data_IF_162050692602
#
_entry.id   IF_162050692602
#
_cell.length_a   1.000
_cell.length_b   1.000
_cell.length_c   1.000
_cell.angle_alpha   90.00
_cell.angle_beta   90.00
_cell.angle_gamma   90.00
#
_symmetry.space_group_name_H-M   'P 1'
#
loop_
_entity.id
_entity.type
_entity.pdbx_description
1 polymer ?
#
# COMPACT_ATOMS: atom_id res chain seq x y z
N UNK A 1 24.04 -9.21 8.58
CA UNK A 1 23.64 -8.12 9.50
C UNK A 1 22.42 -7.40 10.27
N UNK A 2 22.17 -7.58 10.99
CA UNK A 2 20.87 -7.18 11.24
C UNK A 2 20.98 -5.70 11.88
N UNK A 3 20.48 -5.23 11.29
CA UNK A 3 20.22 -3.25 11.36
C UNK A 3 19.94 -2.55 13.03
N UNK A 4 20.94 -2.82 13.65
CA UNK A 4 20.55 -2.48 15.43
C UNK A 4 19.58 -1.08 15.12
N UNK A 5 18.67 -0.63 15.02
CA UNK A 5 17.87 0.78 14.51
C UNK A 5 17.40 1.16 16.15
N UNK A 6 18.19 1.36 17.38
CA UNK A 6 18.81 1.98 18.36
C UNK A 6 18.57 1.60 19.45
N UNK A 7 18.85 2.63 20.91
CA UNK A 7 18.90 2.08 22.18
C UNK A 7 20.13 1.16 22.85
N UNK A 8 20.87 1.96 23.55
CA UNK A 8 21.79 0.55 24.61
C UNK A 8 20.84 -0.08 25.25
N UNK A 9 20.94 -0.81 25.64
CA UNK A 9 19.77 -1.92 26.34
C UNK A 9 19.73 -3.30 25.68
N UNK A 10 19.25 -4.36 26.45
CA UNK A 10 18.51 -5.86 26.00
C UNK A 10 17.33 -5.14 26.28
N UNK A 11 16.58 -4.43 26.38
CA UNK A 11 14.75 -4.07 26.38
C UNK A 11 15.36 -3.66 24.45
N UNK A 12 13.87 -4.33 23.83
CA UNK A 12 13.93 -2.81 22.53
C UNK A 12 12.84 -1.94 22.32
N UNK A 13 12.67 -1.11 21.56
CA UNK A 13 12.07 0.09 21.67
C UNK A 13 10.77 -0.07 21.30
N UNK A 14 9.77 0.49 21.86
CA UNK A 14 8.61 0.91 20.94
C UNK A 14 8.59 0.69 19.51
N UNK A 15 9.30 1.43 18.74
CA UNK A 15 9.15 1.89 17.69
C UNK A 15 9.99 -0.18 16.58
N UNK A 16 10.77 -0.58 17.31
CA UNK A 16 11.24 -1.85 16.75
C UNK A 16 10.21 -3.28 16.94
N UNK A 17 9.27 -2.89 17.86
CA UNK A 17 7.79 -3.55 18.45
C UNK A 17 6.50 -3.29 17.59
N UNK A 18 6.68 -2.19 17.16
CA UNK A 18 5.32 -1.83 16.31
C UNK A 18 6.18 -1.78 14.83
N UNK A 19 7.29 -1.79 14.24
CA UNK A 19 7.52 -2.70 12.86
C UNK A 19 8.02 -3.87 13.00
N UNK A 20 7.82 -4.43 14.03
CA UNK A 20 7.85 -6.17 13.95
C UNK A 20 6.34 -6.70 13.65
N UNK A 21 5.29 -5.78 14.29
CA UNK A 21 3.99 -6.08 14.35
C UNK A 21 3.22 -5.87 13.44
N UNK A 22 3.59 -4.74 12.27
CA UNK A 22 3.22 -4.23 11.54
C UNK A 22 4.08 -5.07 10.17
N UNK A 23 4.46 -6.14 9.92
CA UNK A 23 5.42 -7.09 9.42
C UNK A 23 4.11 -8.01 8.43
N UNK A 24 3.90 -8.65 8.95
CA UNK A 24 2.67 -9.54 8.79
C UNK A 24 1.76 -8.81 8.31
N UNK A 25 1.54 -8.07 8.30
CA UNK A 25 0.13 -7.54 7.96
C UNK A 25 0.19 -6.40 6.36
N UNK A 26 1.63 -6.17 5.87
CA UNK A 26 2.16 -5.34 4.74
C UNK A 26 2.56 -6.76 4.32
N UNK A 27 2.63 -7.90 4.15
CA UNK A 27 2.90 -9.03 3.27
C UNK A 27 1.83 -9.64 3.15
N UNK A 28 0.91 -9.66 3.46
CA UNK A 28 -0.47 -10.00 3.66
C UNK A 28 -0.77 -9.25 2.27
N UNK A 29 -1.29 -8.04 2.39
CA UNK A 29 -1.57 -7.06 1.44
C UNK A 29 -0.68 -7.07 0.24
N UNK A 30 0.51 -7.29 0.09
CA UNK A 30 1.33 -7.13 -0.51
C UNK A 30 1.21 -8.17 -1.69
N UNK A 31 1.19 -9.90 -0.84
CA UNK A 31 0.43 -11.08 -1.34
C UNK A 31 -0.47 -10.89 -2.52
N UNK A 32 -1.86 -10.49 -1.66
CA UNK A 32 -2.94 -10.48 -2.46
C UNK A 32 -3.01 -9.65 -3.61
N UNK A 33 -2.07 -8.27 -3.44
CA UNK A 33 -2.50 -7.69 -4.56
C UNK A 33 -1.62 -7.95 -6.02
N UNK A 34 0.13 -8.70 -5.61
CA UNK A 34 0.46 -9.33 -6.46
C UNK A 34 0.18 -10.80 -7.00
N UNK A 35 -0.68 -11.58 -6.44
CA UNK A 35 -1.59 -12.60 -6.85
C UNK A 35 -2.64 -11.80 -7.54
N UNK A 36 -3.36 -11.17 -7.30
CA UNK A 36 -4.26 -10.57 -7.94
C UNK A 36 -3.87 -9.70 -9.34
N UNK A 37 -2.76 -8.96 -9.64
CA UNK A 37 -2.54 -8.62 -10.90
C UNK A 37 -1.86 -10.00 -11.82
N UNK A 38 -1.21 -10.81 -11.05
CA UNK A 38 -0.71 -12.38 -11.76
C UNK A 38 -1.73 -13.55 -12.32
N UNK A 39 -3.08 -13.22 -11.17
CA UNK A 39 -4.39 -14.04 -11.81
C UNK A 39 -5.07 -13.77 -13.47
N UNK A 40 -4.95 -12.34 -13.20
CA UNK A 40 -5.13 -12.08 -14.92
C UNK A 40 -4.72 -12.75 -16.02
N UNK A 41 -2.87 -13.33 -15.54
CA UNK A 41 -2.68 -14.09 -16.62
C UNK A 41 -2.52 -15.16 -16.83
N UNK A 42 -2.77 -15.71 -15.30
CA UNK A 42 -3.04 -17.68 -15.05
C UNK A 42 -4.45 -17.93 -14.42
N UNK A 43 -5.14 -18.91 -14.96
CA UNK A 43 -6.57 -19.07 -14.21
C UNK A 43 -6.09 -19.86 -12.49
N UNK A 44 -5.26 -20.56 -12.46
CA UNK A 44 -4.85 -21.36 -11.41
C UNK A 44 -4.80 -20.53 -10.22
N UNK A 45 -4.53 -19.23 -10.20
CA UNK A 45 -4.21 -18.29 -9.12
C UNK A 45 -5.14 -17.66 -8.34
N UNK A 46 -6.34 -17.82 -10.06
CA UNK A 46 -7.62 -17.59 -9.20
C UNK A 46 -8.11 -18.49 -7.77
N UNK A 47 -7.92 -19.08 -8.01
CA UNK A 47 -8.22 -20.35 -7.04
C UNK A 47 -7.13 -20.24 -5.87
N UNK A 48 -6.31 -19.78 -5.66
CA UNK A 48 -5.21 -19.39 -4.78
C UNK A 48 -6.06 -18.07 -4.00
N UNK A 49 -6.09 -16.99 -4.56
CA UNK A 49 -7.09 -15.94 -4.24
C UNK A 49 -8.21 -16.48 -3.68
N UNK A 50 -9.36 -17.53 -3.92
CA UNK A 50 -10.06 -17.65 -3.16
C UNK A 50 -10.24 -18.08 -1.94
N UNK A 51 -9.00 -18.54 -1.76
CA UNK A 51 -8.73 -19.17 -0.64
C UNK A 51 -7.78 -18.42 0.10
N UNK A 52 -7.83 -17.42 -0.15
CA UNK A 52 -6.48 -16.09 0.55
C UNK A 52 -6.17 -16.18 1.86
N UNK A 53 -7.32 -16.51 3.08
CA UNK A 53 -7.10 -16.57 4.17
C UNK A 53 -5.91 -18.11 4.43
N UNK A 54 -6.61 -19.24 4.06
CA UNK A 54 -5.79 -20.33 4.20
C UNK A 54 -4.34 -20.21 3.95
N UNK A 55 -4.40 -19.61 2.33
CA UNK A 55 -3.00 -19.93 1.61
C UNK A 55 -2.26 -18.75 2.53
N UNK A 56 -2.28 -17.87 2.81
CA UNK A 56 -1.63 -17.06 3.84
C UNK A 56 -1.28 -17.35 5.40
N UNK A 57 -2.51 -17.74 6.26
CA UNK A 57 -2.31 -18.86 7.48
C UNK A 57 -0.97 -19.66 7.26
N UNK A 58 -1.22 -21.07 6.22
CA UNK A 58 -0.14 -22.08 5.52
C UNK A 58 1.16 -21.17 5.80
N UNK A 59 1.24 -20.04 5.24
CA UNK A 59 2.48 -19.76 4.50
C UNK A 59 3.01 -18.82 5.72
N UNK A 60 2.38 -18.32 6.77
CA UNK A 60 2.82 -17.51 8.04
C UNK A 60 3.20 -18.81 9.46
N UNK A 61 2.30 -19.53 8.83
CA UNK A 61 2.95 -20.95 10.14
C UNK A 61 3.99 -21.67 9.58
N UNK A 62 4.11 -21.67 8.03
CA UNK A 62 5.76 -22.61 7.85
C UNK A 62 6.72 -21.58 8.51
N UNK A 63 6.99 -20.19 7.94
CA UNK A 63 7.54 -19.40 8.55
C UNK A 63 7.80 -19.09 10.01
N UNK A 64 7.14 -19.07 10.62
CA UNK A 64 7.07 -18.94 12.19
C UNK A 64 7.55 -20.43 12.66
N UNK A 65 6.79 -21.36 12.19
CA UNK A 65 7.60 -22.13 12.49
C UNK A 65 9.08 -22.79 12.34
N UNK A 66 9.71 -22.11 11.43
CA UNK A 66 10.64 -22.30 11.38
C UNK A 66 11.71 -21.25 11.55
N UNK A 67 11.01 -19.82 12.26
CA UNK A 67 11.67 -18.77 13.02
C UNK A 67 11.61 -19.25 13.85
N UNK A 68 10.63 -19.95 14.78
CA UNK A 68 10.85 -20.13 16.68
C UNK A 68 11.26 -21.48 16.35
N UNK A 69 11.65 -22.37 15.46
CA UNK A 69 13.00 -23.41 15.49
C UNK A 69 14.25 -22.80 15.39
N UNK A 70 15.00 -22.12 14.61
CA UNK A 70 15.99 -21.83 14.55
C UNK A 70 16.61 -20.69 15.34
N UNK A 71 15.58 -19.30 15.35
CA UNK A 71 16.31 -18.38 16.22
C UNK A 71 15.16 -18.38 17.15
N UNK A 72 14.32 -18.99 17.67
CA UNK A 72 13.85 -18.46 19.11
C UNK A 72 13.12 -17.46 18.81
N UNK A 73 12.51 -16.52 18.11
CA UNK A 73 11.97 -15.81 17.51
C UNK A 73 10.72 -15.50 16.64
N UNK A 74 9.58 -14.45 16.69
CA UNK A 74 8.85 -14.65 15.63
C UNK A 74 9.61 -13.78 14.16
N UNK A 75 9.15 -14.76 12.92
CA UNK A 75 9.55 -14.57 12.12
C UNK A 75 9.88 -13.09 11.34
N UNK A 76 8.73 -12.32 12.12
CA UNK A 76 9.04 -10.66 12.21
C UNK A 76 10.27 -10.12 13.36
N UNK A 77 9.92 -10.27 14.00
CA UNK A 77 11.22 -10.34 15.06
C UNK A 77 12.25 -10.64 14.73
N UNK A 78 12.63 -11.73 14.04
CA UNK A 78 14.08 -12.05 13.57
C UNK A 78 14.51 -11.59 12.29
N UNK A 79 13.74 -10.35 11.91
CA UNK A 79 14.14 -9.58 10.31
C UNK A 79 14.48 -8.22 11.55
N UNK A 80 14.09 -7.73 12.33
CA UNK A 80 14.45 -6.82 13.47
C UNK A 80 15.75 -6.90 14.32
N UNK A 81 15.92 -8.38 14.38
CA UNK A 81 17.06 -8.80 15.26
C UNK A 81 16.52 -9.28 16.57
N UNK A 82 15.31 -9.13 17.07
CA UNK A 82 14.83 -9.37 18.47
C UNK A 82 14.10 -10.79 18.67
N UNK A 83 14.44 -11.12 19.94
CA UNK A 83 14.44 -12.73 20.29
C UNK A 83 13.21 -13.10 21.23
N UNK A 84 12.45 -13.61 21.88
CA UNK A 84 11.90 -14.13 22.92
C UNK A 84 12.32 -15.20 24.14
N UNK A 85 12.49 -14.65 24.92
CA UNK A 85 12.67 -15.39 26.16
C UNK A 85 11.95 -15.60 27.69
N UNK A 86 12.00 -16.89 27.97
CA UNK A 86 11.51 -16.83 29.01
C UNK A 86 11.28 -15.51 30.54
N UNK A 87 10.35 -15.36 30.66
CA UNK A 87 10.01 -13.73 31.79
C UNK A 87 10.35 -14.67 33.26
N UNK A 88 10.02 -15.84 33.25
CA UNK A 88 10.01 -16.90 34.50
C UNK A 88 12.07 -16.95 34.61
N UNK A 89 12.99 -16.22 35.14
CA UNK A 89 13.67 -16.91 36.01
C UNK A 89 14.23 -15.58 37.25
N UNK A 90 13.45 -16.09 38.53
CA UNK A 90 14.45 -15.28 39.43
C UNK A 90 15.14 -15.72 39.93
N UNK A 91 16.49 -14.94 39.61
CA UNK A 91 17.78 -15.48 40.24
C UNK A 91 18.07 -15.11 41.47
N UNK A 92 18.34 -17.30 41.96
CA UNK A 92 19.29 -17.56 42.54
C UNK A 92 20.74 -16.71 42.04
N UNK A 93 21.04 -15.76 43.30
CA UNK A 93 22.30 -14.33 42.90
C UNK A 93 23.34 -15.85 43.02
N UNK A 94 23.93 -16.16 41.82
CA UNK A 94 25.65 -16.49 42.35
C UNK A 94 26.07 -17.61 40.77
N UNK A 95 25.40 -17.57 39.33
CA UNK A 95 25.38 -17.91 38.58
C UNK A 95 25.48 -16.95 37.43
N UNK A 96 27.10 -16.29 37.51
CA UNK A 96 27.96 -15.36 36.05
C UNK A 96 27.74 -16.74 34.89
N UNK A 97 26.94 -17.26 34.70
CA UNK A 97 26.80 -17.84 33.41
C UNK A 97 25.21 -17.76 32.80
N UNK A 98 25.87 -16.95 31.53
CA UNK A 98 24.61 -16.37 31.15
C UNK A 98 23.82 -17.83 30.02
N UNK A 99 23.46 -18.33 30.94
CA UNK A 99 22.87 -19.92 30.28
C UNK A 99 21.67 -19.50 29.13
N UNK A 100 21.77 -19.66 27.76
CA UNK A 100 20.55 -19.33 26.95
C UNK A 100 19.85 -20.18 27.29
N UNK A 101 18.56 -19.30 28.17
CA UNK A 101 17.38 -19.83 28.61
C UNK A 101 16.40 -19.86 27.43
N UNK A 102 16.40 -21.09 26.61
CA UNK A 102 15.60 -21.65 25.19
C UNK A 102 14.47 -21.64 25.82
N UNK A 103 13.20 -21.38 24.95
CA UNK A 103 11.73 -21.37 25.51
C UNK A 103 11.47 -22.85 25.01
N UNK A 104 10.55 -23.02 26.31
CA UNK A 104 9.80 -24.60 26.62
C UNK A 104 9.18 -25.10 25.16
N UNK A 105 8.95 -26.31 24.73
CA UNK A 105 8.54 -26.63 23.59
C UNK A 105 7.01 -26.25 23.86
N UNK A 106 6.37 -26.34 25.03
CA UNK A 106 4.91 -25.76 25.35
C UNK A 106 4.68 -24.44 24.82
N UNK A 107 5.81 -23.20 25.29
CA UNK A 107 5.66 -21.98 24.79
C UNK A 107 5.60 -21.97 23.40
N UNK A 108 6.48 -22.44 22.58
CA UNK A 108 6.54 -22.65 21.25
C UNK A 108 5.39 -23.15 20.76
N UNK A 109 4.86 -23.75 20.67
CA UNK A 109 3.19 -24.26 19.98
C UNK A 109 2.50 -23.22 20.91
N UNK A 110 2.69 -22.60 21.69
CA UNK A 110 1.65 -21.69 22.25
C UNK A 110 1.63 -20.19 21.42
N UNK A 111 3.30 -20.24 21.27
CA UNK A 111 3.06 -19.06 20.35
C UNK A 111 3.39 -18.89 18.96
N UNK A 112 3.28 -19.70 18.75
CA UNK A 112 2.48 -20.08 17.08
C UNK A 112 1.37 -20.15 16.98
N UNK A 113 0.72 -21.04 17.73
CA UNK A 113 -1.09 -21.18 17.80
C UNK A 113 -1.63 -19.16 18.23
N UNK A 114 -0.95 -18.71 18.85
CA UNK A 114 -1.21 -17.37 19.17
C UNK A 114 -0.49 -16.78 17.77
N UNK A 115 0.25 -16.90 16.71
CA UNK A 115 0.95 -16.03 15.88
C UNK A 115 0.13 -16.23 14.49
N UNK A 116 -0.59 -17.39 14.26
CA UNK A 116 -1.10 -17.57 13.42
C UNK A 116 -2.63 -17.92 13.40
N UNK A 117 -2.97 -19.09 14.51
CA UNK A 117 -3.93 -19.07 14.50
C UNK A 117 -5.42 -18.07 15.20
N UNK A 118 -5.15 -17.56 15.79
CA UNK A 118 -5.62 -16.32 16.25
C UNK A 118 -5.84 -15.22 15.51
N UNK A 119 -4.95 -14.94 14.26
CA UNK A 119 -5.19 -13.66 13.55
C UNK A 119 -5.77 -14.61 12.40
N UNK A 120 -5.71 -15.96 12.10
CA UNK A 120 -6.45 -16.45 11.31
C UNK A 120 -8.04 -16.38 11.72
N UNK A 121 -8.33 -16.96 12.90
CA UNK A 121 -10.24 -17.17 13.31
C UNK A 121 -10.05 -15.41 13.01
N UNK A 122 -9.33 -14.29 13.91
CA UNK A 122 -9.61 -12.99 13.62
C UNK A 122 -10.06 -12.41 12.15
N UNK A 123 -9.83 -12.95 11.18
CA UNK A 123 -9.73 -12.31 9.66
C UNK A 123 -10.71 -13.22 9.10
N UNK A 124 -11.04 -14.52 9.45
CA UNK A 124 -12.18 -15.28 9.14
C UNK A 124 -13.69 -14.40 10.09
N UNK A 125 -13.42 -14.70 11.00
CA UNK A 125 -14.79 -13.68 11.84
C UNK A 125 -15.12 -12.26 11.18
N UNK A 126 -13.90 -11.36 10.76
CA UNK A 126 -14.25 -9.98 10.10
C UNK A 126 -14.76 -10.40 8.71
N UNK A 127 -14.35 -11.35 8.24
CA UNK A 127 -14.92 -11.67 7.03
C UNK A 127 -16.45 -12.18 6.73
N UNK A 128 -16.54 -12.91 7.82
CA UNK A 128 -18.14 -13.37 7.78
C UNK A 128 -19.46 -12.03 8.03
N UNK A 129 -18.38 -11.00 8.92
CA UNK A 129 -18.84 -9.90 9.67
C UNK A 129 -19.34 -9.41 8.44
N UNK A 130 -18.38 -8.95 7.62
CA UNK A 130 -18.31 -7.80 6.38
C UNK A 130 -19.21 -8.43 5.40
N UNK A 131 -18.99 -9.92 4.91
CA UNK A 131 -20.51 -9.94 4.24
C UNK A 131 -22.03 -10.21 4.15
N UNK A 132 -22.15 -10.24 5.65
CA UNK A 132 -23.29 -10.04 6.54
C UNK A 132 -23.57 -8.43 6.66
N UNK A 133 -22.48 -8.39 6.83
CA UNK A 133 -23.23 -6.21 6.37
C UNK A 133 -23.87 -6.04 5.32
N UNK A 134 -22.29 -6.08 4.44
CA UNK A 134 -22.57 -5.92 2.73
C UNK A 134 -23.94 -6.49 2.32
N UNK A 135 -24.40 -7.63 2.51
CA UNK A 135 -25.41 -7.83 2.29
C UNK A 135 -27.13 -7.24 3.07
N UNK A 136 -26.78 -7.23 4.36
CA UNK A 136 -27.70 -6.12 5.13
C UNK A 136 -27.96 -4.76 4.47
N UNK A 137 -26.83 -4.15 4.49
CA UNK A 137 -26.68 -3.06 4.00
C UNK A 137 -27.21 -3.01 2.16
N UNK A 138 -26.87 -3.71 0.94
CA UNK A 138 -27.63 -4.17 0.10
C UNK A 138 -29.01 -4.20 -0.29
N UNK A 139 -29.93 -5.04 0.77
CA UNK A 139 -31.46 -5.36 1.33
C UNK A 139 -31.60 -4.01 1.57
N UNK A 140 -31.12 -3.46 2.23
CA UNK A 140 -31.78 -2.22 2.91
C UNK A 140 -31.48 -0.41 1.48
N UNK A 141 -30.78 -1.23 1.06
CA UNK A 141 -30.59 0.50 -0.40
C UNK A 141 -31.95 -0.09 -1.12
N UNK A 142 -31.65 -1.67 -1.97
CA UNK A 142 -32.17 -2.22 -2.92
C UNK A 142 -33.51 -3.05 -2.95
N UNK A 143 -34.11 -2.87 -1.81
CA UNK A 143 -35.43 -3.93 -1.12
C UNK A 143 -34.88 -5.70 -1.16
N UNK A 144 -35.80 -6.07 -0.27
CA UNK A 144 -35.38 -7.54 -0.34
C UNK A 144 -36.28 -8.15 -1.61
N UNK A 145 -35.04 -8.31 -3.10
CA UNK A 145 -35.37 -9.26 -4.38
C UNK A 145 -35.47 -10.62 -3.81
N UNK A 146 -35.54 -10.79 -3.33
CA UNK A 146 -35.45 -12.79 -2.17
C UNK A 146 -36.87 -12.78 -1.65
N UNK A 147 -37.47 -11.17 -1.36
CA UNK A 147 -38.68 -12.04 0.00
C UNK A 147 -39.99 -12.69 -1.12
N UNK A 148 -39.73 -12.77 -1.89
CA UNK A 148 -41.57 -13.10 -3.42
C UNK A 148 -40.94 -14.76 -3.21
N UNK A 149 -40.09 -15.14 -2.68
CA UNK A 149 -39.97 -16.90 -2.96
C UNK A 149 -39.38 -17.78 -2.11
N UNK A 150 -39.71 -17.59 -0.23
CA UNK A 150 -39.61 -18.08 1.06
C UNK A 150 -40.35 -18.39 1.72
N UNK A 151 -42.15 -18.66 0.79
CA UNK A 151 -42.66 -19.00 1.87
C UNK A 151 -43.13 -21.16 1.81
N UNK A 152 -42.18 -21.95 1.16
CA UNK A 152 -42.15 -23.25 1.07
C UNK A 152 -40.89 -23.85 0.81
N UNK A 153 -39.87 -24.14 1.57
CA UNK A 153 -39.03 -25.60 1.65
C UNK A 153 -38.86 -25.96 2.64
N UNK A 154 -38.79 -27.14 3.61
CA UNK A 154 -38.45 -27.62 4.39
C UNK A 154 -36.79 -26.78 4.75
N UNK A 155 -36.43 -25.72 5.07
CA UNK A 155 -35.36 -25.55 5.85
C UNK A 155 -34.58 -26.25 6.96
N UNK A 156 -33.49 -27.31 6.52
CA UNK A 156 -32.60 -28.05 7.18
C UNK A 156 -31.99 -27.46 8.44
N UNK A 157 -32.58 -27.77 9.75
CA UNK A 157 -31.78 -27.79 10.98
C UNK A 157 -30.88 -27.23 11.06
N UNK A 158 -29.88 -27.29 10.37
CA UNK A 158 -28.60 -26.82 9.98
C UNK A 158 -28.50 -25.46 9.73
N UNK A 159 -29.20 -24.68 8.96
CA UNK A 159 -29.63 -23.72 8.20
C UNK A 159 -30.48 -22.95 9.22
N UNK A 160 -31.12 -22.67 9.95
CA UNK A 160 -31.34 -22.58 11.70
C UNK A 160 -30.34 -21.67 12.45
N UNK A 161 -29.58 -22.87 12.19
CA UNK A 161 -28.40 -22.61 13.50
C UNK A 161 -27.59 -21.70 12.91
N UNK A 162 -27.42 -21.68 11.36
CA UNK A 162 -26.39 -20.93 11.17
C UNK A 162 -26.78 -19.59 10.71
N UNK A 163 -27.97 -19.61 10.58
CA UNK A 163 -29.10 -17.93 10.30
C UNK A 163 -28.74 -17.26 11.83
N UNK A 164 -28.61 -18.14 13.35
CA UNK A 164 -28.89 -17.56 14.38
C UNK A 164 -27.30 -17.54 14.71
N UNK A 165 -26.30 -18.26 14.38
CA UNK A 165 -24.85 -17.66 14.62
C UNK A 165 -24.32 -16.73 13.90
N UNK A 166 -24.57 -16.72 12.67
CA UNK A 166 -25.14 -15.36 11.80
C UNK A 166 -24.97 -14.19 12.58
N UNK A 167 -26.32 -14.14 13.49
CA UNK A 167 -26.98 -13.19 13.34
C UNK A 167 -26.05 -12.48 15.03
N UNK A 168 -25.51 -13.83 15.71
CA UNK A 168 -24.60 -13.28 17.07
C UNK A 168 -23.76 -12.54 16.57
N UNK A 169 -22.56 -13.41 15.80
CA UNK A 169 -21.26 -12.96 14.99
C UNK A 169 -21.84 -11.02 14.81
N UNK A 170 -22.50 -10.99 14.05
CA UNK A 170 -23.02 -9.78 13.78
C UNK A 170 -23.15 -8.87 14.95
N UNK A 171 -23.64 -9.07 16.43
CA UNK A 171 -23.80 -8.50 17.55
C UNK A 171 -22.73 -8.50 18.61
N UNK A 172 -22.09 -9.73 18.16
CA UNK A 172 -20.72 -9.65 19.41
C UNK A 172 -19.02 -9.23 18.72
N UNK A 173 -19.29 -9.82 17.69
CA UNK A 173 -18.34 -9.48 16.66
C UNK A 173 -17.48 -8.07 17.14
N UNK A 174 -18.41 -6.62 16.86
CA UNK A 174 -17.95 -5.30 17.20
C UNK A 174 -17.30 -5.31 18.35
N UNK A 175 -18.19 -5.88 19.39
CA UNK A 175 -17.81 -5.40 20.66
C UNK A 175 -16.22 -5.98 21.15
N UNK A 176 -16.56 -7.95 20.35
CA UNK A 176 -14.72 -8.43 20.80
C UNK A 176 -14.08 -7.59 19.79
N UNK A 177 -13.98 -7.07 18.83
CA UNK A 177 -13.20 -6.43 17.89
C UNK A 177 -13.02 -5.18 18.81
N UNK A 178 -13.75 -4.74 19.10
CA UNK A 178 -13.51 -2.86 19.93
C UNK A 178 -12.71 -3.73 21.31
N UNK A 179 -12.83 -4.73 21.98
CA UNK A 179 -11.80 -5.35 23.41
C UNK A 179 -10.84 -5.59 22.44
N UNK A 180 -10.14 -6.35 21.57
CA UNK A 180 -9.18 -6.56 21.10
C UNK A 180 -8.21 -5.37 21.20
N UNK A 181 -8.85 -4.42 20.68
CA UNK A 181 -8.17 -3.31 20.04
C UNK A 181 -7.79 -2.53 21.08
N UNK A 182 -9.01 -2.60 21.95
CA UNK A 182 -8.62 -1.32 23.39
C UNK A 182 -7.84 -2.24 24.29
N UNK A 183 -7.54 -3.41 24.22
CA UNK A 183 -6.39 -3.95 25.24
C UNK A 183 -5.02 -4.39 24.56
N UNK A 184 -5.47 -4.15 23.38
CA UNK A 184 -4.03 -4.30 22.60
C UNK A 184 -3.16 -2.74 22.54
N UNK A 185 -4.48 -1.58 22.47
CA UNK A 185 -3.96 -0.40 22.71
C UNK A 185 -3.38 -0.21 24.38
N UNK A 186 -4.02 -0.32 25.10
CA UNK A 186 -3.55 -0.03 26.54
C UNK A 186 -2.45 -0.93 26.75
N UNK A 187 -1.79 -2.02 26.70
CA UNK A 187 -0.89 -3.07 26.53
C UNK A 187 0.38 -2.19 25.91
N UNK A 188 0.37 -1.43 24.94
CA UNK A 188 1.03 -0.30 24.20
C UNK A 188 1.54 0.55 24.76
N UNK A 189 0.53 1.09 25.13
CA UNK A 189 0.73 2.32 26.24
C UNK A 189 1.05 2.36 27.55
N UNK A 190 0.91 1.30 27.92
CA UNK A 190 1.77 0.52 29.27
C UNK A 190 3.08 0.43 28.68
N UNK A 191 3.55 -0.06 27.64
CA UNK A 191 4.92 -0.76 27.38
C UNK A 191 5.43 0.76 27.12
N UNK A 192 5.45 1.89 26.40
CA UNK A 192 5.96 3.19 26.14
C UNK A 192 5.45 3.93 27.62
N UNK A 193 4.61 3.95 28.54
CA UNK A 193 5.18 4.33 29.69
C UNK A 193 6.11 3.58 31.14
N UNK A 194 6.73 2.81 30.12
CA UNK A 194 7.71 1.73 31.07
C UNK A 194 7.03 1.34 32.20
N UNK A 195 6.07 1.00 32.24
CA UNK A 195 5.42 0.54 33.61
C UNK A 195 5.13 -1.11 33.41
N UNK A 196 4.92 -1.69 32.12
CA UNK A 196 5.09 -3.08 32.06
C UNK A 196 6.45 -3.67 30.83
N UNK A 197 6.55 -4.53 31.23
CA UNK A 197 7.61 -5.39 30.15
C UNK A 197 7.44 -5.96 28.62
N UNK A 198 5.54 -5.66 28.82
CA UNK A 198 5.30 -7.12 27.49
C UNK A 198 4.53 -6.29 27.29
N UNK A 199 4.65 -6.08 25.37
CA UNK A 199 4.03 -5.06 24.45
C UNK A 199 2.47 -5.66 23.81
N UNK A 200 2.07 -7.14 24.46
CA UNK A 200 1.16 -7.40 24.33
C UNK A 200 0.53 -8.46 25.00
N UNK A 201 -0.58 -8.38 24.88
CA UNK A 201 -1.65 -9.47 26.19
C UNK A 201 -1.39 -10.92 25.84
N UNK A 202 -0.93 -11.28 24.48
CA UNK A 202 -0.44 -12.70 24.35
C UNK A 202 0.67 -12.70 24.65
N UNK A 203 2.10 -11.98 24.72
CA UNK A 203 3.12 -12.50 25.24
C UNK A 203 3.13 -12.58 26.99
N UNK A 204 2.02 -10.82 27.57
CA UNK A 204 2.00 -11.41 28.90
C UNK A 204 1.56 -12.88 29.75
N UNK A 205 0.00 -13.06 28.79
CA UNK A 205 0.00 -14.37 28.99
C UNK A 205 0.95 -15.76 28.96
N UNK A 206 1.43 -15.43 27.80
CA UNK A 206 2.54 -16.64 27.86
C UNK A 206 4.11 -16.47 28.62
N UNK A 207 3.80 -15.62 29.46
CA UNK A 207 5.09 -15.07 30.34
C UNK A 207 6.14 -15.12 29.60
N UNK A 208 6.64 -14.58 28.47
CA UNK A 208 7.50 -14.28 27.58
C UNK A 208 7.96 -12.82 27.00
N UNK A 209 9.01 -12.48 27.50
CA UNK A 209 9.49 -11.16 27.33
C UNK A 209 10.27 -10.75 26.04
N UNK A 210 9.87 -9.75 24.80
CA UNK A 210 11.40 -9.96 23.90
C UNK A 210 12.54 -8.94 24.15
N UNK A 211 13.48 -9.28 23.49
CA UNK A 211 14.79 -8.86 23.94
C UNK A 211 15.31 -8.66 22.39
N UNK A 212 16.53 -7.80 22.49
CA UNK A 212 17.58 -7.41 21.25
C UNK A 212 18.34 -9.08 21.47
N UNK A 213 18.55 -9.53 20.58
CA UNK A 213 19.86 -10.71 19.62
C UNK A 213 21.14 -10.26 20.08
N UNK A 214 21.69 -10.83 21.13
CA UNK A 214 23.60 -10.42 21.01
C UNK A 214 24.08 -11.53 19.88
N UNK A 215 25.15 -10.69 18.91
CA UNK A 215 26.05 -11.57 18.29
C UNK A 215 26.16 -12.64 18.66
N UNK A 216 26.57 -12.84 19.49
CA UNK A 216 27.35 -14.28 19.84
C UNK A 216 26.14 -15.06 20.23
N UNK A 217 24.74 -14.72 20.66
CA UNK A 217 23.98 -15.72 20.94
C UNK A 217 23.60 -16.28 18.86
N UNK A 218 23.72 -15.54 17.91
CA UNK A 218 23.55 -15.85 16.81
C UNK A 218 24.22 -16.56 16.50
N UNK A 219 25.48 -16.22 16.28
CA UNK A 219 26.85 -17.64 16.20
C UNK A 219 26.04 -18.97 16.83
N UNK A 220 25.85 -19.05 18.11
CA UNK A 220 25.58 -20.29 18.91
C UNK A 220 24.51 -20.51 18.62
N UNK A 221 23.30 -19.91 18.05
CA UNK A 221 22.17 -20.46 17.27
C UNK A 221 22.32 -20.89 15.93
N UNK A 222 23.11 -20.44 15.04
CA UNK A 222 23.82 -21.02 13.81
C UNK A 222 24.46 -22.26 13.75
N UNK A 223 25.37 -22.60 14.67
CA UNK A 223 26.06 -24.05 15.53
C UNK A 223 25.28 -25.00 15.41
N UNK A 224 24.16 -24.40 16.16
CA UNK A 224 23.48 -25.36 16.60
C UNK A 224 21.92 -25.66 15.80
N UNK A 225 22.02 -25.06 14.93
CA UNK A 225 21.27 -25.05 13.65
C UNK A 225 21.66 -26.13 13.05
N UNK A 226 23.16 -26.13 12.08
CA UNK A 226 24.12 -26.92 11.63
C UNK A 226 24.22 -28.52 12.20
N UNK A 227 24.27 -28.33 13.37
CA UNK A 227 24.12 -29.86 14.27
C UNK A 227 22.92 -30.20 14.02
N UNK A 228 22.16 -29.46 14.08
CA UNK A 228 20.56 -30.48 14.05
C UNK A 228 20.20 -31.14 12.75
N UNK A 229 20.14 -29.52 11.73
CA UNK A 229 20.88 -30.50 10.44
C UNK A 229 21.65 -31.38 9.97
N UNK A 230 22.81 -31.74 10.30
CA UNK A 230 23.33 -32.66 9.69
C UNK A 230 23.25 -34.17 10.47
N UNK A 231 22.31 -34.10 11.63
CA UNK A 231 21.89 -34.99 12.38
C UNK A 231 20.21 -35.85 12.20
N UNK A 232 19.65 -34.79 11.03
CA UNK A 232 18.91 -35.19 10.61
C UNK A 232 18.79 -35.70 9.36
N UNK A 233 20.12 -35.44 8.19
CA UNK A 233 20.56 -35.85 7.49
C UNK A 233 20.88 -37.28 7.45
N UNK A 234 21.55 -37.47 8.66
CA UNK A 234 21.52 -38.57 8.94
C UNK A 234 20.77 -39.74 9.44
N UNK A 235 19.66 -39.16 9.86
CA UNK A 235 18.19 -40.18 10.31
C UNK A 235 17.35 -40.52 9.54
N UNK A 236 17.71 -40.00 7.58
CA UNK A 236 16.93 -40.65 6.53
C UNK A 236 17.43 -41.75 6.28
N UNK A 237 16.23 -42.79 6.34
CA UNK A 237 16.49 -43.95 6.00
C UNK A 237 15.32 -43.85 4.27
N UNK A 238 16.18 -45.24 4.21
CA UNK A 238 15.85 -45.21 2.65
C UNK A 238 16.57 -45.92 1.57
N UNK A 239 16.31 -46.00 0.49
CA UNK A 239 17.45 -46.54 -0.65
C UNK A 239 18.06 -45.26 -0.76
N UNK A 240 19.38 -45.61 -2.00
CA UNK A 240 20.23 -44.63 -2.20
C UNK A 240 19.82 -43.23 -3.29
N UNK A 241 18.82 -43.73 -4.02
CA UNK A 241 17.87 -42.17 -4.83
C UNK A 241 16.57 -41.56 -4.23
N UNK A 242 16.54 -42.56 -3.24
CA UNK A 242 15.57 -41.49 -2.54
C UNK A 242 16.39 -40.85 -1.15
N UNK A 243 17.45 -41.24 -0.50
CA UNK A 243 17.80 -40.53 0.48
C UNK A 243 18.46 -39.34 -0.22
N UNK A 244 18.97 -39.65 -1.15
CA UNK A 244 19.82 -38.31 -2.13
C UNK A 244 18.35 -37.43 -2.88
N UNK A 245 17.03 -37.67 -2.88
CA UNK A 245 16.62 -36.61 -3.51
C UNK A 245 15.91 -36.08 -2.24
N UNK A 246 15.45 -36.81 -1.10
CA UNK A 246 14.84 -36.36 0.08
C UNK A 246 15.80 -35.50 0.72
N UNK A 247 16.96 -35.51 1.16
CA UNK A 247 18.27 -34.54 1.04
C UNK A 247 18.42 -33.24 0.29
N UNK A 248 18.29 -33.19 -0.63
CA UNK A 248 18.33 -32.59 -1.78
C UNK A 248 17.61 -31.48 -1.52
N UNK A 249 16.05 -31.82 -1.50
CA UNK A 249 14.96 -31.38 -1.28
C UNK A 249 14.48 -30.71 0.16
N UNK A 250 15.02 -31.29 1.25
CA UNK A 250 15.05 -30.74 2.58
C UNK A 250 16.33 -29.64 2.62
N UNK A 251 17.27 -30.01 2.04
CA UNK A 251 18.42 -28.77 2.02
C UNK A 251 18.20 -27.57 1.00
N UNK A 252 16.94 -28.19 -0.07
CA UNK A 252 16.70 -26.95 -0.67
C UNK A 252 15.90 -25.98 0.32
N UNK A 253 14.76 -26.90 1.04
CA UNK A 253 14.19 -25.96 1.60
C UNK A 253 14.31 -25.26 2.76
N UNK A 254 15.33 -26.02 3.32
CA UNK A 254 16.23 -25.43 4.32
C UNK A 254 16.86 -24.09 4.30
N UNK A 255 17.66 -23.98 2.51
CA UNK A 255 18.25 -23.00 2.12
C UNK A 255 17.46 -21.76 1.55
N UNK A 256 16.12 -22.06 0.94
CA UNK A 256 15.36 -20.91 0.79
C UNK A 256 14.46 -20.29 2.26
N UNK A 257 14.80 -21.28 3.48
CA UNK A 257 14.07 -20.54 4.69
C UNK A 257 14.83 -19.61 5.43
N UNK A 258 16.01 -20.13 5.51
CA UNK A 258 17.48 -19.49 6.01
C UNK A 258 17.91 -18.04 4.98
N UNK A 259 17.52 -18.07 3.60
CA UNK A 259 17.88 -17.07 2.34
C UNK A 259 16.34 -16.25 2.30
N UNK A 260 15.62 -16.89 2.67
CA UNK A 260 14.37 -15.98 2.77
C UNK A 260 14.26 -14.25 3.09
N UNK A 261 14.95 -14.56 4.51
CA UNK A 261 15.31 -12.98 5.12
C UNK A 261 15.82 -12.20 3.87
N UNK A 262 17.24 -12.62 3.92
CA UNK A 262 18.09 -11.76 2.94
C UNK A 262 17.52 -11.77 1.54
N UNK A 263 16.48 -12.52 1.04
CA UNK A 263 15.60 -12.37 -0.31
C UNK A 263 15.13 -11.36 -0.27
N UNK A 264 14.46 -11.18 0.90
CA UNK A 264 13.39 -10.19 0.92
C UNK A 264 13.45 -8.93 0.72
N UNK A 265 14.82 -8.78 1.84
CA UNK A 265 15.65 -7.41 1.88
C UNK A 265 16.29 -6.88 0.15
N UNK A 266 16.99 -8.02 -0.61
CA UNK A 266 17.17 -7.67 -1.81
C UNK A 266 16.00 -7.35 -2.30
N UNK A 267 15.00 -8.30 -2.91
CA UNK A 267 13.55 -8.07 -3.34
C UNK A 267 13.49 -6.74 -2.88
N UNK A 268 13.30 -6.07 -1.81
CA UNK A 268 13.07 -4.80 -1.49
C UNK A 268 13.73 -3.63 -1.72
N UNK A 269 15.09 -3.92 -2.00
CA UNK A 269 16.05 -3.28 -2.86
C UNK A 269 15.97 -2.70 -3.65
N UNK A 270 15.90 -4.31 -4.88
CA UNK A 270 15.63 -3.90 -6.04
C UNK A 270 14.21 -3.54 -6.56
N UNK A 271 13.05 -3.80 -5.95
CA UNK A 271 12.41 -2.89 -6.51
C UNK A 271 12.08 -1.48 -6.25
N UNK A 272 12.42 -1.23 -5.29
CA UNK A 272 13.51 0.23 -4.89
C UNK A 272 13.76 0.72 -5.65
N UNK A 273 15.00 0.18 -6.58
CA UNK A 273 15.77 0.32 -7.28
C UNK A 273 14.99 0.69 -8.44
N UNK A 274 14.00 -0.03 -8.72
CA UNK A 274 13.08 -0.21 -10.38
C UNK A 274 11.68 0.77 -10.27
N UNK A 275 11.32 0.86 -8.83
CA UNK A 275 10.58 2.40 -8.47
C UNK A 275 11.24 3.62 -8.94
N UNK A 276 12.67 4.03 -8.82
CA UNK A 276 13.18 4.57 -9.13
C UNK A 276 13.76 5.10 -10.48
N UNK A 277 13.87 3.89 -11.05
CA UNK A 277 14.49 3.37 -12.67
C UNK A 277 12.80 4.33 -13.52
N UNK A 278 11.69 3.63 -12.81
CA UNK A 278 10.77 3.88 -13.74
C UNK A 278 10.36 5.31 -13.93
N UNK A 279 9.57 5.38 -12.20
CA UNK A 279 9.98 7.58 -11.70
C UNK A 279 10.47 8.19 -12.33
N UNK A 280 11.70 7.77 -12.74
CA UNK A 280 12.73 8.67 -12.98
C UNK A 280 12.70 8.45 -14.97
N UNK A 281 12.26 7.55 -15.19
CA UNK A 281 11.64 7.56 -16.65
C UNK A 281 10.16 8.41 -17.03
N UNK A 282 9.23 8.19 -15.81
CA UNK A 282 7.97 8.83 -15.92
C UNK A 282 8.49 10.65 -15.97
N UNK A 283 9.31 10.74 -15.32
CA UNK A 283 9.29 12.38 -15.01
C UNK A 283 10.21 13.47 -15.94
N UNK A 284 10.99 12.37 -17.01
CA UNK A 284 11.61 12.34 -18.61
C UNK A 284 10.61 12.61 -19.37
N UNK A 285 9.26 11.53 -19.22
CA UNK A 285 7.92 11.76 -20.50
C UNK A 285 7.34 12.64 -19.88
N UNK A 286 7.05 13.13 -18.97
CA UNK A 286 6.04 13.84 -18.34
C UNK A 286 6.49 15.52 -18.18
N UNK A 287 7.63 15.30 -17.88
CA UNK A 287 8.41 17.26 -17.90
C UNK A 287 7.92 17.73 -19.32
N UNK A 288 7.17 18.85 -19.32
CA UNK A 288 6.18 19.31 -20.91
C UNK A 288 7.40 19.77 -21.48
N UNK A 289 7.49 19.45 -22.75
CA UNK A 289 8.39 20.08 -24.03
C UNK A 289 8.43 21.37 -23.90
N UNK A 290 8.73 22.60 -22.97
CA UNK A 290 8.54 23.77 -23.22
C UNK A 290 9.65 24.76 -24.22
N UNK A 291 9.04 24.04 -25.26
CA UNK A 291 9.22 24.54 -26.80
C UNK A 291 9.11 26.19 -26.23
N UNK A 292 10.49 26.96 -26.96
CA UNK A 292 10.47 28.34 -26.78
C UNK A 292 8.35 28.85 -27.77
N UNK A 293 8.17 29.99 -26.89
CA UNK A 293 7.14 30.03 -27.55
C UNK A 293 7.66 30.54 -29.11
N UNK A 294 6.71 30.16 -29.94
CA UNK A 294 7.11 30.51 -31.89
C UNK A 294 7.35 32.06 -31.54
N UNK A 295 8.08 32.56 -32.38
CA UNK A 295 8.13 33.74 -32.41
C UNK A 295 6.47 34.47 -33.06
N UNK A 296 6.09 35.87 -32.39
CA UNK A 296 4.70 36.19 -32.36
C UNK A 296 4.21 36.74 -34.37
N UNK A 297 3.27 36.38 -34.90
CA UNK A 297 3.11 36.14 -36.20
C UNK A 297 3.30 37.58 -36.76
N UNK A 298 3.96 38.07 -37.84
CA UNK A 298 4.11 39.17 -38.29
C UNK A 298 2.91 39.86 -38.77
N UNK A 299 2.85 41.25 -38.47
CA UNK A 299 1.56 42.30 -37.93
C UNK A 299 1.00 41.97 -39.58
N UNK A 300 -0.36 41.97 -40.04
CA UNK A 300 -1.07 42.09 -40.74
C UNK A 300 -0.86 43.01 -41.97
N UNK A 301 -0.44 42.90 -43.28
CA UNK A 301 0.23 43.73 -44.01
C UNK A 301 -1.55 44.70 -44.72
N UNK A 302 -1.15 46.13 -44.47
CA UNK A 302 -2.07 46.83 -45.45
C UNK A 302 -2.35 46.40 -46.88
N UNK A 303 -3.60 46.55 -47.28
CA UNK A 303 -3.25 45.80 -48.96
C UNK A 303 -3.72 46.99 -49.94
N UNK A 304 -2.86 46.92 -50.97
CA UNK A 304 -2.25 47.79 -52.12
C UNK A 304 -3.25 49.12 -52.47
N UNK A 305 -4.65 48.45 -52.17
CA UNK A 305 -5.97 49.04 -52.61
C UNK A 305 -6.88 49.43 -51.49
N UNK A 306 -6.28 49.17 -50.48
CA UNK A 306 -6.64 49.35 -48.90
C UNK A 306 -6.86 50.60 -48.38
N UNK A 307 -7.67 51.70 -47.36
CA UNK A 307 -7.30 52.92 -47.07
C UNK A 307 -5.60 52.81 -46.58
N UNK A 308 -5.09 53.85 -46.69
CA UNK A 308 -3.66 54.31 -46.29
C UNK A 308 -3.95 54.16 -44.83
N UNK A 309 -2.33 53.80 -43.38
CA UNK A 309 -3.13 54.30 -42.31
C UNK A 309 -2.03 55.48 -42.14
N UNK A 310 -2.19 56.64 -41.62
CA UNK A 310 -2.44 57.38 -41.56
C UNK A 310 -0.75 57.54 -40.23
N UNK A 311 0.48 58.70 -40.71
CA UNK A 311 1.62 58.45 -39.80
C UNK A 311 1.14 58.36 -38.66
N UNK A 312 0.17 59.14 -37.49
CA UNK A 312 -0.01 59.47 -36.57
C UNK A 312 -1.19 58.34 -35.99
N UNK A 313 -1.04 57.37 -35.43
CA UNK A 313 -1.69 56.88 -35.07
C UNK A 313 -3.14 56.64 -34.27
N UNK A 314 -3.33 58.09 -33.42
CA UNK A 314 -3.82 58.86 -33.12
C UNK A 314 -5.19 59.25 -34.09
N UNK A 315 -4.85 59.21 -35.08
CA UNK A 315 -6.29 59.83 -36.34
C UNK A 315 -6.83 58.53 -37.04
N UNK A 316 -7.87 58.57 -37.12
CA UNK A 316 -9.16 57.33 -38.05
C UNK A 316 -8.60 57.44 -39.21
N UNK A 317 -8.27 56.16 -39.96
CA UNK A 317 -8.02 56.30 -41.37
C UNK A 317 -9.00 56.85 -42.32
N UNK A 318 -10.52 56.38 -42.07
CA UNK A 318 -11.65 56.61 -42.62
C UNK A 318 -11.81 58.19 -43.11
N UNK A 319 -12.04 58.73 -41.40
CA UNK A 319 -12.47 60.16 -41.00
C UNK A 319 -11.35 61.41 -41.27
N UNK A 320 -10.19 60.64 -40.95
CA UNK A 320 -9.07 61.21 -41.04
C UNK A 320 -8.94 62.66 -39.85
N UNK A 321 -9.98 62.35 -39.09
CA UNK A 321 -9.70 62.99 -37.60
C UNK A 321 -9.61 61.86 -35.92
N UNK A 322 -9.00 63.01 -35.04
CA UNK A 322 -9.24 62.34 -34.23
C UNK A 322 -10.07 60.71 -33.81
N UNK A 323 -9.36 59.42 -32.95
CA UNK A 323 -10.25 58.75 -33.03
C UNK A 323 -11.37 59.11 -31.91
N UNK A 324 -12.27 59.15 -32.01
CA UNK A 324 -13.39 58.74 -30.98
C UNK A 324 -14.25 57.70 -31.04
N UNK A 325 -14.43 56.80 -29.78
CA UNK A 325 -14.58 55.49 -29.68
C UNK A 325 -13.84 54.82 -30.39
N UNK A 326 -12.74 54.64 -30.05
CA UNK A 326 -11.68 53.76 -30.85
C UNK A 326 -12.20 52.11 -31.01
N UNK A 327 -12.27 51.59 -31.71
CA UNK A 327 -12.67 50.18 -32.20
C UNK A 327 -11.92 49.63 -32.99
N UNK A 328 -11.00 48.33 -32.92
CA UNK A 328 -10.24 47.30 -33.56
C UNK A 328 -11.04 46.41 -34.18
N UNK A 329 -10.83 46.18 -35.34
CA UNK A 329 -11.37 45.07 -36.06
C UNK A 329 -10.45 43.62 -35.65
N UNK A 330 -10.92 42.92 -35.12
CA UNK A 330 -10.50 41.80 -34.73
C UNK A 330 -9.87 40.83 -35.98
N UNK A 331 -10.19 41.33 -37.21
CA UNK A 331 -9.58 40.23 -38.28
C UNK A 331 -8.68 40.57 -38.84
N UNK A 332 -7.96 42.16 -38.50
CA UNK A 332 -6.73 42.96 -39.28
C UNK A 332 -5.98 43.55 -37.94
N UNK A 333 -6.71 43.76 -36.64
CA UNK A 333 -6.02 44.33 -35.96
C UNK A 333 -6.16 46.43 -35.84
N UNK A 334 -6.70 46.79 -36.99
CA UNK A 334 -6.61 48.16 -37.21
C UNK A 334 -7.50 48.01 -36.61
N UNK A 335 -7.67 49.89 -35.92
CA UNK A 335 -8.59 50.61 -35.12
C UNK A 335 -8.74 51.86 -35.68
N UNK A 336 -10.12 51.71 -35.96
CA UNK A 336 -10.52 53.21 -36.17
C UNK A 336 -11.43 53.59 -35.28
N UNK A 337 -12.76 54.75 -35.89
CA UNK A 337 -13.70 54.90 -35.00
C UNK A 337 -15.19 54.27 -35.08
N UNK A 338 -15.53 53.92 -34.19
CA UNK A 338 -16.58 52.96 -34.52
C UNK A 338 -17.66 53.58 -35.29
N UNK A 339 -18.37 54.76 -35.25
CA UNK A 339 -18.89 54.94 -35.95
C UNK A 339 -18.62 54.78 -37.73
N UNK A 340 -17.62 55.44 -37.79
CA UNK A 340 -16.80 55.28 -39.21
C UNK A 340 -16.80 53.80 -39.85
N UNK A 341 -16.40 52.98 -38.87
CA UNK A 341 -16.61 51.44 -39.13
C UNK A 341 -17.09 50.40 -39.42
N UNK A 342 -18.55 50.86 -38.40
CA UNK A 342 -19.89 50.45 -38.40
C UNK A 342 -20.40 50.46 -40.11
N UNK A 343 -20.61 52.20 -40.37
CA UNK A 343 -21.16 52.32 -41.41
C UNK A 343 -20.65 51.80 -42.82
N UNK A 344 -19.08 51.12 -42.87
CA UNK A 344 -18.39 51.14 -43.94
C UNK A 344 -18.36 49.64 -43.75
N UNK A 345 -18.61 48.75 -42.65
CA UNK A 345 -18.80 47.28 -42.95
C UNK A 345 -20.28 46.79 -42.98
N UNK A 346 -21.32 48.06 -42.93
CA UNK A 346 -22.62 47.54 -43.36
C UNK A 346 -22.45 47.50 -44.95
N UNK A 347 -21.99 48.65 -45.42
CA UNK A 347 -22.03 48.94 -47.34
C UNK A 347 -20.76 47.62 -47.34
N UNK A 348 -19.71 47.52 -47.17
CA UNK A 348 -18.88 46.63 -48.25
C UNK A 348 -18.12 45.41 -47.39
N UNK A 349 -18.37 45.28 -45.99
CA UNK A 349 -18.94 43.47 -45.74
C UNK A 349 -17.61 43.00 -45.96
N UNK A 350 -16.34 44.14 -45.63
CA UNK A 350 -14.94 43.78 -45.44
C UNK A 350 -13.74 44.82 -45.05
N UNK A 351 -13.13 44.55 -44.43
CA UNK A 351 -12.35 45.63 -43.66
C UNK A 351 -11.21 46.69 -44.97
N UNK A 352 -11.63 47.97 -44.42
CA UNK A 352 -10.71 48.82 -45.10
C UNK A 352 -9.18 49.04 -45.34
N UNK A 353 -8.71 48.16 -44.45
CA UNK A 353 -7.23 48.28 -44.43
C UNK A 353 -6.42 47.07 -45.28
N UNK A 354 -7.01 45.91 -44.50
CA UNK A 354 -6.83 45.04 -45.33
C UNK A 354 -7.67 44.56 -46.43
N UNK A 355 -8.53 44.79 -46.59
CA UNK A 355 -9.73 44.14 -47.76
C UNK A 355 -10.30 42.46 -47.44
N UNK A 356 -10.18 42.04 -46.13
CA UNK A 356 -10.46 40.66 -45.69
C UNK A 356 -11.61 41.27 -45.58
N UNK A 357 -12.71 40.07 -46.15
CA UNK A 357 -14.05 39.38 -45.38
C UNK A 357 -14.11 40.03 -44.23
N UNK A 358 -15.17 40.86 -43.71
CA UNK A 358 -15.43 41.45 -42.12
C UNK A 358 -17.05 41.73 -41.93
N UNK A 359 -17.27 41.27 -40.63
CA UNK A 359 -18.65 41.34 -40.18
C UNK A 359 -18.47 42.27 -38.98
N UNK A 360 -19.95 42.82 -38.87
CA UNK A 360 -20.52 43.60 -37.85
C UNK A 360 -19.79 42.92 -36.21
N UNK A 361 -19.77 42.38 -36.06
CA UNK A 361 -19.71 41.08 -34.94
C UNK A 361 -18.16 41.03 -34.42
N UNK A 362 -17.82 41.63 -36.01
CA UNK A 362 -15.97 41.00 -35.60
C UNK A 362 -15.70 42.86 -35.03
N UNK A 363 -16.02 43.85 -34.75
CA UNK A 363 -15.83 45.09 -34.17
C UNK A 363 -16.03 45.07 -32.40
N UNK A 364 -14.61 45.04 -32.07
CA UNK A 364 -14.49 45.37 -30.69
C UNK A 364 -13.59 46.81 -30.67
N UNK A 365 -14.55 47.53 -29.48
CA UNK A 365 -14.65 48.92 -28.94
C UNK A 365 -13.54 48.79 -28.09
N UNK A 366 -12.48 49.61 -27.49
CA UNK A 366 -11.21 49.57 -26.95
C UNK A 366 -11.72 50.83 -25.99
N UNK A 367 -11.70 50.47 -24.60
CA UNK A 367 -12.12 51.44 -23.74
C UNK A 367 -10.27 51.52 -23.30
N UNK A 368 -10.27 52.99 -23.22
CA UNK A 368 -8.83 53.45 -22.33
C UNK A 368 -9.51 53.47 -21.62
N UNK A 369 -8.45 53.15 -19.69
CA UNK A 369 -8.92 53.54 -18.69
C UNK A 369 -8.18 54.58 -18.63
N UNK A 370 -8.86 55.60 -18.30
CA UNK A 370 -8.11 57.37 -17.89
C UNK A 370 -7.34 57.32 -16.96
#
# INVERSE_FOLDING_TARGET
MLFQVGGQGSRPTFFEMAAAEQLPRSLRAALTYSIGVLALRTPFLHKLLDYEHESFSLLMLVLEAHSLRTTDASFSESLYGLRRRPANIKLNDNDSSSSSSQLRRRQKLLSLLFLVVLPYLKSKLHSIYNKEREARIQATLWGDENESYTFNARASVTTLITKRFQKIVGLCYPLLHAGTEGFQFAYQLLYLLDATGYYSLALHALGIHVCRATGQELMDASSRISKIRSRERERLRGPQWIKTLQGALLSCTYTVLDYAQTGLIAAVFFFKMMEWWYQSAEERMSAPTVYPPPPPPPPPKVAKEGVQLPSDRTICPLCLQKRVNPSVMTVSGFVFCYACIFKFLTQYKRCPATMVPATVDQIRRLFHDV
#
